data_IF_429191722978
#
_entry.id   IF_429191722978
#
_cell.length_a   1.000
_cell.length_b   1.000
_cell.length_c   1.000
_cell.angle_alpha   90.00
_cell.angle_beta   90.00
_cell.angle_gamma   90.00
#
_symmetry.space_group_name_H-M   'P 1'
#
loop_
_entity.id
_entity.type
_entity.pdbx_description
1 polymer ?
#
# COMPACT_ATOMS: atom_id res chain seq x y z
N UNK A 1 9.00 -19.90 -13.51
CA UNK A 1 7.83 -19.12 -12.69
C UNK A 1 7.53 -17.91 -13.66
N UNK A 2 6.61 -18.22 -13.71
CA UNK A 2 5.70 -17.09 -14.99
C UNK A 2 5.57 -15.78 -14.32
N UNK A 3 5.00 -14.69 -14.77
CA UNK A 3 4.88 -13.18 -14.16
C UNK A 3 3.81 -13.58 -13.25
N UNK A 4 2.85 -13.94 -13.57
CA UNK A 4 1.49 -14.06 -12.55
C UNK A 4 1.71 -14.70 -11.18
N UNK A 5 2.48 -15.83 -11.50
CA UNK A 5 2.64 -16.40 -9.68
C UNK A 5 3.67 -15.26 -9.47
N UNK A 6 4.79 -14.68 -10.35
CA UNK A 6 5.40 -13.87 -9.21
C UNK A 6 4.52 -12.73 -8.64
N UNK A 7 3.74 -12.25 -9.27
CA UNK A 7 2.97 -11.21 -9.17
C UNK A 7 2.23 -11.77 -7.69
N UNK A 8 1.45 -12.89 -7.85
CA UNK A 8 0.77 -13.14 -6.35
C UNK A 8 1.60 -13.68 -5.48
N UNK A 9 3.13 -13.91 -5.38
CA UNK A 9 3.65 -13.86 -4.23
C UNK A 9 3.91 -12.79 -3.56
N UNK A 10 4.49 -11.33 -4.52
CA UNK A 10 5.15 -9.93 -4.38
C UNK A 10 3.34 -9.12 -3.75
N UNK A 11 2.97 -9.91 -4.24
CA UNK A 11 0.94 -9.33 -3.56
C UNK A 11 1.06 -9.80 -1.89
N UNK A 12 1.16 -11.17 -1.70
CA UNK A 12 1.63 -11.89 -1.08
C UNK A 12 1.84 -11.55 0.31
N UNK A 13 3.56 -11.08 -0.10
CA UNK A 13 4.39 -10.76 0.72
C UNK A 13 4.01 -9.05 1.16
N UNK A 14 3.76 -8.75 0.46
CA UNK A 14 3.09 -6.61 1.07
C UNK A 14 1.95 -6.84 1.62
N UNK A 15 1.09 -8.03 1.91
CA UNK A 15 -0.39 -8.22 3.00
C UNK A 15 0.64 -8.72 4.73
N UNK A 16 1.98 -8.83 4.31
CA UNK A 16 2.55 -9.15 5.78
C UNK A 16 3.43 -7.46 6.18
N UNK A 17 3.24 -6.83 5.60
CA UNK A 17 3.87 -5.30 5.99
C UNK A 17 2.73 -3.96 6.55
N UNK A 18 2.54 -4.13 7.47
CA UNK A 18 1.89 -3.47 8.56
C UNK A 18 2.42 -1.97 8.31
N UNK A 19 0.94 -0.82 8.30
CA UNK A 19 1.27 0.57 8.81
C UNK A 19 1.08 0.69 9.77
N UNK A 20 2.50 1.15 11.20
CA UNK A 20 2.66 0.53 12.44
C UNK A 20 1.34 2.19 13.10
N UNK A 21 0.68 2.57 12.14
CA UNK A 21 -0.07 3.89 12.79
C UNK A 21 -1.41 3.18 12.39
N UNK A 22 -1.55 2.56 11.51
CA UNK A 22 -2.55 2.06 11.25
C UNK A 22 -2.37 0.72 10.53
N UNK A 23 -2.96 -0.42 11.65
CA UNK A 23 -2.35 -1.39 11.99
C UNK A 23 -3.17 -2.31 10.49
N UNK A 24 -3.29 -2.16 9.62
CA UNK A 24 -3.58 -2.50 8.44
C UNK A 24 -2.17 -2.71 7.38
N UNK A 25 -2.09 -3.66 6.37
CA UNK A 25 -1.48 -4.22 5.66
C UNK A 25 -0.97 -2.59 4.43
N UNK A 26 0.34 -2.58 3.61
CA UNK A 26 0.48 -1.44 2.85
C UNK A 26 -0.30 -2.23 1.62
N UNK A 27 -0.89 -3.12 1.21
CA UNK A 27 -1.56 -3.65 0.22
C UNK A 27 -3.22 -3.49 0.19
N UNK A 28 -3.74 -3.90 1.19
CA UNK A 28 -5.44 -3.65 1.56
C UNK A 28 -5.20 -1.91 1.88
N UNK A 29 -4.34 -1.27 2.86
CA UNK A 29 -4.25 0.26 2.64
C UNK A 29 -4.19 1.01 1.38
N UNK A 30 -4.21 0.17 0.45
CA UNK A 30 -3.94 1.08 -1.02
C UNK A 30 -2.94 1.56 -1.09
N UNK A 31 -1.93 1.63 -0.48
CA UNK A 31 -0.43 2.11 -0.52
C UNK A 31 0.66 1.85 -1.34
N UNK A 32 0.14 0.54 -2.91
CA UNK A 32 1.01 0.52 -3.82
C UNK A 32 0.00 0.80 -5.17
N UNK A 33 0.87 1.87 -5.65
CA UNK A 33 -0.02 1.93 -6.55
C UNK A 33 0.02 1.32 -7.86
N UNK A 34 1.75 0.82 -8.40
CA UNK A 34 2.16 -0.10 -9.33
C UNK A 34 3.15 -1.07 -8.91
N UNK A 35 2.91 -2.14 -9.25
CA UNK A 35 3.81 -3.34 -9.00
C UNK A 35 3.90 -3.73 -10.73
N UNK A 36 5.33 -3.37 -11.30
CA UNK A 36 5.94 -3.51 -12.70
C UNK A 36 7.05 -4.90 -12.46
N UNK A 37 7.08 -5.78 -13.45
CA UNK A 37 7.70 -7.34 -13.05
C UNK A 37 8.08 -7.18 -14.44
N UNK A 38 9.72 -6.76 -14.14
CA UNK A 38 10.39 -6.74 -14.90
C UNK A 38 10.93 -8.01 -15.64
N UNK A 39 11.50 -8.09 -17.50
CA UNK A 39 12.21 -9.51 -17.42
C UNK A 39 13.61 -9.75 -16.36
N UNK A 40 13.71 -11.20 -15.64
CA UNK A 40 14.82 -11.47 -15.13
C UNK A 40 14.38 -11.19 -13.53
N UNK A 41 13.39 -11.26 -13.24
CA UNK A 41 12.59 -11.28 -12.16
C UNK A 41 13.17 -9.66 -11.23
N UNK A 42 12.99 -8.66 -12.00
CA UNK A 42 13.46 -7.27 -11.07
C UNK A 42 12.17 -6.69 -10.84
N UNK A 43 11.72 -6.34 -10.24
CA UNK A 43 10.61 -5.46 -9.82
C UNK A 43 10.44 -4.08 -9.53
N UNK A 44 9.90 -3.23 -10.26
CA UNK A 44 9.82 -2.22 -9.40
C UNK A 44 8.24 -1.78 -8.53
N UNK A 45 7.87 -1.30 -7.82
CA UNK A 45 6.93 -0.87 -6.99
C UNK A 45 6.87 0.54 -7.07
N UNK A 46 5.68 1.20 -7.23
CA UNK A 46 5.41 2.76 -7.02
C UNK A 46 4.67 2.49 -5.95
N UNK A 47 4.72 3.02 -5.10
CA UNK A 47 4.29 3.11 -3.27
C UNK A 47 3.68 4.81 -2.61
N UNK A 48 3.41 4.92 -1.85
CA UNK A 48 3.06 5.85 -1.39
C UNK A 48 2.49 6.02 0.92
N UNK A 49 2.75 7.05 1.29
CA UNK A 49 1.77 6.72 2.68
C UNK A 49 1.36 7.84 2.27
N UNK A 50 0.36 7.57 3.79
CA UNK A 50 -1.06 8.00 4.57
C UNK A 50 -1.11 9.14 4.74
N UNK A 51 0.55 10.16 5.07
CA UNK A 51 0.87 11.49 5.00
C UNK A 51 2.39 11.16 4.75
N UNK A 52 2.48 12.71 4.12
CA UNK A 52 3.87 13.10 4.14
C UNK A 52 4.67 13.34 5.42
N UNK A 53 6.13 12.96 5.54
CA UNK A 53 6.89 13.94 5.94
C UNK A 53 6.79 12.78 8.02
N UNK A 54 6.45 11.51 7.58
CA UNK A 54 6.02 10.37 9.09
C UNK A 54 7.36 10.08 9.27
N UNK A 55 7.98 10.14 10.40
CA UNK A 55 9.09 9.67 10.91
C UNK A 55 9.39 8.10 10.85
N UNK A 56 7.70 7.45 10.42
CA UNK A 56 7.90 5.92 10.15
C UNK A 56 7.70 5.39 8.74
N UNK A 57 8.21 6.44 7.69
CA UNK A 57 7.96 6.85 6.60
C UNK A 57 9.23 5.38 5.97
N UNK A 58 10.53 5.51 6.59
CA UNK A 58 11.61 5.14 6.37
C UNK A 58 11.34 3.38 6.62
N UNK A 59 10.90 3.15 7.88
CA UNK A 59 10.34 2.05 8.29
C UNK A 59 9.76 1.24 7.43
N UNK A 60 8.53 1.62 7.03
CA UNK A 60 7.61 1.09 6.29
C UNK A 60 8.77 0.71 4.40
N UNK A 61 9.44 1.57 4.17
CA UNK A 61 9.66 1.64 3.00
C UNK A 61 10.78 0.73 3.40
N UNK A 62 11.81 0.30 4.14
CA UNK A 62 12.63 -0.59 4.01
C UNK A 62 11.72 -2.22 4.63
N UNK A 63 10.74 -2.55 5.21
CA UNK A 63 10.21 -3.59 5.16
C UNK A 63 9.45 -3.81 3.97
N UNK A 64 9.11 -3.20 2.93
CA UNK A 64 8.21 -3.35 1.68
C UNK A 64 9.68 -3.76 0.91
N UNK A 65 10.75 -3.45 1.04
CA UNK A 65 11.94 -3.80 0.05
C UNK A 65 12.25 -4.71 0.61
N UNK A 66 12.44 -5.24 1.85
CA UNK A 66 12.81 -6.30 2.77
C UNK A 66 12.21 -7.59 2.44
N UNK A 67 10.81 -7.41 2.62
CA UNK A 67 9.54 -8.15 2.29
C UNK A 67 9.69 -8.96 0.72
N UNK A 68 9.64 -7.79 -0.48
CA UNK A 68 9.92 -8.15 -1.50
C UNK A 68 11.21 -8.87 -2.23
N UNK A 69 12.57 -8.29 -1.45
CA UNK A 69 13.36 -9.44 -1.53
C UNK A 69 13.77 -10.95 -1.24
N UNK A 70 13.25 -10.91 -0.29
CA UNK A 70 12.40 -11.99 -0.22
C UNK A 70 11.72 -13.29 -0.51
N UNK A 71 11.09 -12.65 -1.49
CA UNK A 71 10.07 -13.35 -2.86
C UNK A 71 11.21 -14.01 -3.62
N UNK A 72 10.88 -15.52 -3.59
CA UNK A 72 11.40 -16.64 -4.25
C UNK A 72 11.29 -15.99 -5.80
N UNK A 73 12.27 -15.71 -6.33
CA UNK A 73 12.23 -15.33 -7.88
C UNK A 73 12.17 -13.82 -8.11
N UNK A 74 12.01 -12.88 -7.28
CA UNK A 74 12.58 -11.61 -7.06
C UNK A 74 13.88 -11.76 -7.33
N UNK A 75 14.86 -11.02 -7.92
CA UNK A 75 16.52 -10.73 -8.52
C UNK A 75 16.57 -9.31 -7.71
N UNK A 76 15.67 -8.50 -7.86
CA UNK A 76 16.58 -7.16 -7.72
C UNK A 76 15.00 -6.22 -7.71
N UNK A 77 14.60 -5.24 -6.74
CA UNK A 77 13.38 -4.32 -6.19
C UNK A 77 13.95 -2.96 -6.05
N UNK A 78 13.13 -2.11 -7.38
CA UNK A 78 13.22 -0.84 -6.72
C UNK A 78 11.88 -0.16 -6.25
N UNK A 79 12.06 0.44 -5.18
CA UNK A 79 10.73 0.85 -4.88
C UNK A 79 10.81 2.49 -5.02
N UNK A 80 10.19 3.01 -5.58
CA UNK A 80 9.69 4.53 -5.73
C UNK A 80 8.72 5.18 -4.79
N UNK A 81 8.65 6.16 -4.12
CA UNK A 81 8.44 6.54 -3.43
C UNK A 81 7.55 7.83 -3.88
N UNK A 82 6.14 7.97 -4.36
CA UNK A 82 5.46 8.91 -5.25
C UNK A 82 4.39 9.61 -3.92
N UNK A 83 4.10 10.65 -4.22
CA UNK A 83 2.99 11.79 -3.07
C UNK A 83 2.00 12.19 -4.06
N UNK A 84 2.26 11.78 -5.70
CA UNK A 84 1.02 12.02 -6.43
C UNK A 84 0.70 11.48 -7.24
N UNK A 85 -0.87 10.83 -7.34
CA UNK A 85 -1.82 11.24 -6.74
C UNK A 85 -1.45 11.47 -5.02
N UNK A 86 -2.44 12.27 -4.12
CA UNK A 86 -1.99 12.19 -2.88
C UNK A 86 -2.71 10.65 -2.52
N UNK A 87 -2.42 10.22 -1.56
CA UNK A 87 -3.30 9.22 -1.23
C UNK A 87 -4.54 9.32 -0.06
N UNK A 88 -5.51 9.23 -0.30
CA UNK A 88 -6.65 9.14 0.25
C UNK A 88 -7.40 7.86 0.59
N UNK A 89 -8.53 7.75 1.93
CA UNK A 89 -9.11 6.96 2.27
C UNK A 89 -10.05 5.75 0.85
N UNK A 90 -10.49 6.92 -0.05
CA UNK A 90 -11.21 5.44 -1.32
C UNK A 90 -9.97 4.37 -2.17
N UNK A 91 -8.99 4.65 -1.52
CA UNK A 91 -8.07 4.16 -2.59
C UNK A 91 -7.77 2.63 -1.44
N UNK A 92 -8.47 1.97 -0.88
CA UNK A 92 -8.08 1.04 0.54
C UNK A 92 -9.09 -0.01 -0.75
N UNK A 93 -8.41 -1.20 -0.12
CA UNK A 93 -9.75 -2.62 -0.76
C UNK A 93 -10.75 -2.81 0.04
N UNK A 94 -11.80 -3.39 -0.36
CA UNK A 94 -12.69 -3.24 0.57
C UNK A 94 -12.30 -4.46 1.81
N UNK A 95 -11.44 -5.00 1.52
CA UNK A 95 -10.33 -5.74 2.57
C UNK A 95 -10.17 -5.07 4.02
N UNK A 96 -9.48 -3.93 3.41
CA UNK A 96 -9.05 -3.18 4.02
C UNK A 96 -9.88 -2.39 4.95
N UNK A 97 -10.54 -1.70 3.94
CA UNK A 97 -12.18 -0.84 4.55
C UNK A 97 -12.59 -1.40 5.76
N UNK A 98 -12.56 -2.88 5.59
CA UNK A 98 -13.30 -3.62 6.76
C UNK A 98 -12.69 -3.68 7.88
N UNK A 99 -11.26 -4.26 7.32
CA UNK A 99 -10.51 -4.49 8.61
C UNK A 99 -10.30 -3.07 9.50
N UNK A 100 -10.14 -1.65 8.67
CA UNK A 100 -10.15 -0.66 9.03
C UNK A 100 -11.60 -0.61 10.41
N UNK A 101 -12.88 -0.95 9.93
CA UNK A 101 -13.68 -0.30 10.71
C UNK A 101 -14.03 -1.12 11.65
N UNK A 102 -13.38 -2.92 11.85
CA UNK A 102 -12.96 -3.62 13.02
C UNK A 102 -12.34 -3.10 14.17
N UNK A 103 -11.11 -2.66 13.47
CA UNK A 103 -10.01 -1.51 14.34
C UNK A 103 -10.76 -0.84 15.01
N UNK A 104 -10.86 0.57 14.45
CA UNK A 104 -11.55 1.55 14.49
C UNK A 104 -12.93 2.03 14.94
N UNK A 105 -13.90 1.03 14.71
CA UNK A 105 -15.26 1.10 14.90
C UNK A 105 -16.16 2.43 14.06
N UNK A 106 -15.40 2.67 13.03
CA UNK A 106 -16.03 3.33 12.12
C UNK A 106 -15.97 3.03 10.43
N UNK A 107 -16.14 3.78 9.35
CA UNK A 107 -16.18 4.10 8.08
C UNK A 107 -15.48 5.04 7.71
N UNK A 108 -14.26 5.19 8.01
CA UNK A 108 -13.29 6.38 7.42
C UNK A 108 -13.62 6.89 5.77
N UNK A 109 -13.90 5.89 5.12
CA UNK A 109 -14.34 6.10 3.60
C UNK A 109 -15.48 6.81 3.72
N UNK A 110 -16.39 6.33 4.37
CA UNK A 110 -17.90 7.51 4.30
C UNK A 110 -17.54 8.94 5.09
N UNK A 111 -16.79 8.65 6.04
CA UNK A 111 -16.22 9.82 6.95
C UNK A 111 -15.46 10.98 5.49
N UNK A 112 -14.63 10.55 5.13
CA UNK A 112 -13.82 10.86 4.06
C UNK A 112 -14.63 11.38 2.51
N UNK A 113 -15.75 11.10 2.31
CA UNK A 113 -16.71 11.45 1.15
C UNK A 113 -17.87 12.37 2.00
N UNK A 114 -18.02 12.27 3.21
CA UNK A 114 -18.77 13.40 4.04
C UNK A 114 -18.42 14.76 3.94
N UNK A 115 -17.10 14.77 4.54
CA UNK A 115 -16.27 16.08 4.66
C UNK A 115 -15.86 16.28 3.07
N UNK A 116 -15.62 15.66 2.38
CA UNK A 116 -15.21 16.16 0.70
C UNK A 116 -16.76 16.54 -0.01
N UNK A 117 -17.85 16.53 0.03
CA UNK A 117 -18.80 17.12 -0.23
C UNK A 117 -19.55 18.07 0.57
N UNK A 118 -19.18 18.19 2.00
CA UNK A 118 -19.39 19.34 2.27
C UNK A 118 -18.03 20.59 1.79
N UNK A 119 -16.99 20.43 1.52
CA UNK A 119 -15.98 21.48 0.99
C UNK A 119 -16.42 21.71 -0.31
N UNK A 120 -17.19 21.00 -1.03
CA UNK A 120 -17.24 20.84 -2.79
C UNK A 120 -18.64 21.66 -3.16
N UNK A 121 -19.65 21.58 -1.46
CA UNK A 121 -20.89 22.22 -2.08
C UNK A 121 -21.16 23.09 -0.36
N UNK A 122 -20.14 24.39 -0.25
CA UNK A 122 -20.63 24.63 1.01
C UNK A 122 -21.84 25.52 1.07
#
# INVERSE_FOLDING_TARGET
MDKEELRQRIVEALKNVYDPEIPIDVWNLGLIYEINIKDEGVVDVKMTLTAPGCPVANMILYQVMDALQNVEGVKDVNVELVFDPPWDPTKMTEEGREKFKQVFGYDIVEEYLRQKEVQENP
#
